data_IF_464007184742
#
_entry.id   IF_464007184742
#
_cell.length_a   1.000
_cell.length_b   1.000
_cell.length_c   1.000
_cell.angle_alpha   90.00
_cell.angle_beta   90.00
_cell.angle_gamma   90.00
#
_symmetry.space_group_name_H-M   'P 1'
#
loop_
_entity.id
_entity.type
_entity.pdbx_description
1 polymer ?
#
# COMPACT_ATOMS: atom_id res chain seq x y z
N UNK A 1 33.32 -13.25 -4.99
CA UNK A 1 32.92 -11.98 -4.57
C UNK A 1 31.94 -11.27 -5.62
N UNK A 2 30.49 -11.33 -5.78
CA UNK A 2 29.51 -10.52 -6.65
C UNK A 2 29.37 -9.25 -6.42
N UNK A 3 29.60 -8.67 -6.66
CA UNK A 3 29.83 -7.01 -6.81
C UNK A 3 28.02 -6.68 -6.33
N UNK A 4 27.96 -5.94 -5.34
CA UNK A 4 27.12 -5.62 -4.56
C UNK A 4 27.25 -4.08 -5.06
N UNK A 5 26.10 -3.77 -5.49
CA UNK A 5 25.28 -2.52 -6.13
C UNK A 5 26.99 -1.60 -6.87
N UNK A 6 27.67 -1.52 -6.93
CA UNK A 6 28.59 -0.98 -7.30
C UNK A 6 28.17 -0.15 -9.21
N UNK A 7 27.64 0.68 -8.92
CA UNK A 7 27.17 1.67 -9.86
C UNK A 7 28.23 2.80 -10.02
N UNK A 8 28.83 2.91 -11.03
CA UNK A 8 29.60 3.87 -11.23
C UNK A 8 28.76 5.00 -11.49
N UNK A 9 27.64 5.48 -11.05
CA UNK A 9 26.44 6.57 -10.95
C UNK A 9 26.35 7.41 -12.21
N UNK A 10 27.68 8.17 -12.34
CA UNK A 10 28.26 9.05 -13.54
C UNK A 10 27.88 8.47 -14.95
N UNK A 11 27.53 7.35 -15.35
CA UNK A 11 27.54 6.76 -16.31
C UNK A 11 25.88 6.53 -16.88
N UNK A 12 25.35 6.31 -15.65
CA UNK A 12 23.58 6.21 -16.12
C UNK A 12 22.99 7.43 -16.18
N UNK A 13 21.88 7.07 -17.00
CA UNK A 13 20.65 8.01 -17.00
C UNK A 13 19.89 8.15 -15.96
N UNK A 14 18.91 9.28 -15.34
CA UNK A 14 18.27 9.67 -14.39
C UNK A 14 17.05 8.30 -14.53
N UNK A 15 16.61 8.07 -15.62
CA UNK A 15 15.35 7.19 -15.66
C UNK A 15 16.36 5.43 -15.55
N UNK A 16 17.21 5.02 -15.81
CA UNK A 16 18.21 3.86 -15.70
C UNK A 16 18.78 4.00 -14.24
N UNK A 17 18.98 5.25 -13.15
CA UNK A 17 18.74 5.06 -11.91
C UNK A 17 17.78 4.22 -11.06
N UNK A 18 16.48 5.36 -11.83
CA UNK A 18 15.37 5.52 -11.23
C UNK A 18 14.71 3.83 -11.34
N UNK A 19 14.85 2.72 -12.26
CA UNK A 19 14.44 1.53 -12.61
C UNK A 19 15.10 0.98 -12.02
N UNK A 20 16.77 0.65 -11.69
CA UNK A 20 17.77 0.37 -10.79
C UNK A 20 17.27 0.68 -8.98
N UNK A 21 16.60 1.71 -8.58
CA UNK A 21 16.07 1.84 -7.60
C UNK A 21 14.66 0.64 -7.02
N UNK A 22 13.88 0.88 -8.13
CA UNK A 22 12.61 0.19 -7.99
C UNK A 22 12.87 -1.22 -7.99
N UNK A 23 14.17 -1.42 -9.09
CA UNK A 23 14.21 -3.26 -9.18
C UNK A 23 14.94 -3.34 -7.83
N UNK A 24 15.87 -2.98 -7.26
CA UNK A 24 16.17 -3.18 -5.97
C UNK A 24 15.58 -3.87 -4.73
N UNK A 25 14.31 -3.63 -4.63
CA UNK A 25 13.14 -4.08 -3.59
C UNK A 25 12.78 -5.46 -4.05
N UNK A 26 13.24 -6.26 -5.35
CA UNK A 26 13.00 -7.68 -5.34
C UNK A 26 13.83 -8.16 -4.89
N UNK A 27 14.95 -7.69 -4.48
CA UNK A 27 16.18 -8.48 -3.83
C UNK A 27 15.99 -8.56 -2.41
N UNK A 28 15.31 -7.94 -1.39
CA UNK A 28 15.12 -7.80 -0.41
C UNK A 28 14.15 -9.12 0.13
N UNK A 29 15.01 -9.47 1.26
CA UNK A 29 14.48 -10.72 1.48
C UNK A 29 14.20 -10.28 3.36
N UNK A 30 13.57 -10.53 3.73
CA UNK A 30 13.12 -10.27 5.72
C UNK A 30 13.79 -12.13 6.22
N UNK A 31 14.06 -11.98 7.58
CA UNK A 31 15.17 -12.68 7.94
C UNK A 31 14.00 -13.37 8.81
N UNK A 32 13.58 -14.97 9.65
CA UNK A 32 12.90 -15.47 10.21
C UNK A 32 13.00 -14.87 11.67
N UNK A 33 14.08 -13.97 12.01
CA UNK A 33 14.17 -12.71 13.15
C UNK A 33 12.74 -12.11 13.26
N UNK A 34 11.86 -11.78 11.73
CA UNK A 34 11.02 -10.75 12.04
C UNK A 34 9.61 -11.29 12.38
N UNK A 35 9.66 -12.56 13.20
CA UNK A 35 8.88 -13.23 13.84
C UNK A 35 7.48 -12.86 13.26
N UNK A 36 6.46 -13.00 13.44
CA UNK A 36 4.99 -12.72 12.89
C UNK A 36 4.79 -11.37 12.52
N UNK A 37 5.56 -10.65 12.58
CA UNK A 37 5.04 -8.95 12.05
C UNK A 37 5.94 -8.99 10.79
N UNK A 38 6.61 -9.79 10.17
CA UNK A 38 7.14 -9.84 8.97
C UNK A 38 6.01 -9.51 7.56
N UNK A 39 5.14 -10.18 7.73
CA UNK A 39 4.13 -10.20 6.67
C UNK A 39 3.73 -8.33 6.46
N UNK A 40 3.74 -7.80 7.63
CA UNK A 40 3.03 -6.32 7.78
C UNK A 40 4.71 -5.48 7.20
N UNK A 41 5.89 -5.80 7.62
CA UNK A 41 7.03 -5.67 6.69
C UNK A 41 7.11 -5.65 5.67
N UNK A 42 6.68 -6.73 5.19
CA UNK A 42 6.45 -7.46 3.58
C UNK A 42 6.02 -5.76 3.10
N UNK A 43 5.04 -6.24 3.37
CA UNK A 43 3.65 -5.07 2.61
C UNK A 43 4.19 -3.72 3.03
N UNK A 44 5.01 -2.57 3.76
CA UNK A 44 5.58 -1.79 4.57
C UNK A 44 6.66 -1.50 2.57
N UNK A 45 7.48 -2.64 2.70
CA UNK A 45 8.44 -2.60 1.32
C UNK A 45 7.79 -2.47 0.16
N UNK A 46 6.57 -3.34 -0.19
CA UNK A 46 6.01 -3.55 -1.81
C UNK A 46 5.54 -2.11 -1.67
N UNK A 47 4.93 -1.51 -0.48
CA UNK A 47 4.00 0.43 -0.71
C UNK A 47 5.08 0.74 -0.96
N UNK A 48 6.09 0.93 -0.01
CA UNK A 48 7.61 2.11 -0.74
C UNK A 48 8.15 1.96 -2.27
N UNK A 49 7.74 0.03 -2.76
CA UNK A 49 8.42 0.28 -4.43
C UNK A 49 7.00 0.68 -5.03
N UNK A 50 6.07 0.59 -4.86
CA UNK A 50 4.57 1.25 -5.39
C UNK A 50 4.43 2.57 -5.86
N UNK A 51 4.92 2.83 -4.50
CA UNK A 51 5.03 4.87 -4.23
C UNK A 51 6.03 5.01 -5.24
N UNK A 52 7.26 4.33 -5.01
CA UNK A 52 8.35 5.23 -5.87
C UNK A 52 7.78 4.70 -7.69
N UNK A 53 7.84 3.48 -7.93
CA UNK A 53 7.26 3.62 -9.34
C UNK A 53 6.01 4.17 -9.88
N UNK A 54 5.00 4.57 -8.84
CA UNK A 54 3.90 5.43 -8.93
C UNK A 54 4.69 6.73 -9.47
N UNK A 55 6.00 7.80 -8.72
CA UNK A 55 5.97 8.72 -8.88
C UNK A 55 6.82 8.63 -10.50
N UNK A 56 7.36 7.44 -10.90
CA UNK A 56 8.21 7.50 -12.30
C UNK A 56 6.93 7.70 -13.04
N UNK A 57 5.72 6.94 -13.02
CA UNK A 57 4.59 6.69 -14.19
C UNK A 57 4.39 8.45 -14.23
N UNK A 58 4.32 9.15 -13.32
CA UNK A 58 3.36 10.38 -12.46
C UNK A 58 4.49 11.28 -13.80
N UNK A 59 5.48 11.22 -13.44
CA UNK A 59 6.09 11.84 -14.44
C UNK A 59 6.82 11.36 -15.87
N UNK A 60 6.12 10.60 -16.15
CA UNK A 60 6.74 9.73 -17.49
C UNK A 60 8.11 9.35 -17.64
N UNK A 61 8.97 9.22 -16.59
CA UNK A 61 10.18 9.23 -16.41
C UNK A 61 11.05 8.38 -17.64
N UNK A 62 10.43 7.04 -17.71
CA UNK A 62 10.50 6.14 -18.94
C UNK A 62 10.76 6.89 -20.67
N UNK A 63 9.84 7.79 -20.89
CA UNK A 63 9.10 8.45 -21.84
C UNK A 63 9.84 9.67 -22.08
N UNK A 64 9.96 10.50 -21.25
CA UNK A 64 10.43 11.96 -21.55
C UNK A 64 11.59 12.14 -21.50
N UNK A 65 12.36 12.63 -22.98
CA UNK A 65 13.61 12.56 -23.16
C UNK A 65 14.62 13.38 -22.15
N UNK A 66 14.29 14.35 -21.32
CA UNK A 66 14.85 14.76 -20.34
C UNK A 66 15.68 13.99 -18.96
N UNK A 67 15.06 12.77 -18.88
CA UNK A 67 15.55 11.74 -17.96
C UNK A 67 16.36 10.74 -19.00
N UNK A 68 16.38 10.77 -19.93
CA UNK A 68 17.56 9.86 -20.71
C UNK A 68 19.18 10.06 -20.96
N UNK A 69 19.45 11.26 -20.86
CA UNK A 69 20.70 11.65 -20.27
C UNK A 69 21.69 11.35 -18.93
N UNK A 70 22.56 11.62 -19.37
CA UNK A 70 23.65 11.19 -17.97
C UNK A 70 23.61 12.91 -17.42
N UNK A 71 23.79 13.45 -18.37
CA UNK A 71 23.67 15.06 -17.96
C UNK A 71 22.88 15.88 -18.25
N UNK A 72 21.76 17.11 -17.45
CA UNK A 72 20.96 17.74 -18.12
C UNK A 72 21.27 19.26 -17.86
N UNK A 73 20.92 19.68 -18.99
CA UNK A 73 20.73 21.54 -18.61
C UNK A 73 19.42 21.73 -17.16
N UNK A 74 18.83 20.89 -17.09
CA UNK A 74 17.65 21.31 -15.94
C UNK A 74 18.10 20.44 -14.88
N UNK A 75 17.78 21.84 -14.13
CA UNK A 75 18.06 21.84 -12.12
C UNK A 75 17.50 20.87 -11.72
N UNK A 76 16.05 20.84 -11.82
CA UNK A 76 15.56 19.51 -11.20
C UNK A 76 15.95 18.46 -11.59
N UNK A 77 16.02 17.92 -12.79
CA UNK A 77 16.09 16.71 -13.07
C UNK A 77 17.81 16.09 -12.43
N UNK A 78 18.64 17.80 -12.36
CA UNK A 78 19.57 17.19 -11.63
C UNK A 78 19.62 16.67 -10.22
N UNK A 79 18.98 17.52 -9.36
CA UNK A 79 18.69 17.28 -8.12
C UNK A 79 17.55 15.75 -8.16
N UNK A 80 16.58 15.71 -9.21
CA UNK A 80 16.13 13.87 -8.97
C UNK A 80 17.66 12.90 -9.05
N UNK A 81 18.27 13.76 -10.01
CA UNK A 81 19.43 12.45 -9.90
C UNK A 81 19.97 12.09 -8.86
N UNK A 82 20.66 13.22 -7.77
CA UNK A 82 21.15 12.89 -6.58
C UNK A 82 19.91 12.41 -5.70
N UNK A 83 19.22 12.74 -5.81
CA UNK A 83 18.29 12.16 -4.52
C UNK A 83 18.04 10.64 -5.31
N UNK A 84 17.77 10.04 -5.92
CA UNK A 84 17.85 8.75 -6.41
C UNK A 84 19.63 8.23 -6.46
N UNK A 85 20.69 8.45 -6.96
CA UNK A 85 21.58 8.16 -6.09
C UNK A 85 22.15 7.71 -4.69
N UNK A 86 20.92 8.93 -3.99
CA UNK A 86 21.01 8.91 -2.90
C UNK A 86 20.22 7.49 -1.95
N UNK A 87 19.01 7.46 -2.66
CA UNK A 87 18.83 5.91 -2.69
C UNK A 87 18.81 4.83 -2.85
N UNK A 88 20.03 5.12 -3.67
CA UNK A 88 20.73 4.00 -4.18
C UNK A 88 21.85 3.51 -3.41
N UNK A 89 22.64 4.73 -2.60
CA UNK A 89 23.47 4.43 -1.94
C UNK A 89 22.73 3.64 -0.29
N UNK A 90 21.73 4.28 -0.08
CA UNK A 90 21.14 3.36 0.95
C UNK A 90 20.72 1.99 0.92
N UNK A 91 20.42 1.67 -0.33
CA UNK A 91 20.51 0.20 -0.55
C UNK A 91 21.20 -0.28 -0.39
N UNK A 92 22.66 0.16 -0.72
CA UNK A 92 24.09 -0.62 -1.06
C UNK A 92 24.58 -0.73 0.66
N UNK A 93 24.08 0.39 1.67
CA UNK A 93 24.60 0.24 2.89
C UNK A 93 23.77 -0.59 3.41
N UNK A 94 22.65 -0.69 3.25
CA UNK A 94 21.98 -1.95 4.14
C UNK A 94 22.25 -3.37 3.40
N UNK A 95 22.39 -3.51 2.32
CA UNK A 95 23.17 -4.55 1.93
C UNK A 95 24.56 -5.01 2.50
N UNK A 96 25.10 -3.82 2.56
CA UNK A 96 26.59 -3.88 3.29
C UNK A 96 26.60 -4.52 4.69
N UNK A 97 25.74 -3.65 5.43
CA UNK A 97 25.26 -4.07 6.88
C UNK A 97 24.62 -5.67 6.75
N UNK A 98 23.50 -5.76 6.16
CA UNK A 98 23.46 -7.61 5.96
C UNK A 98 24.38 -8.50 5.85
N UNK A 99 25.32 -7.80 4.89
CA UNK A 99 26.63 -9.42 4.22
C UNK A 99 27.60 -9.08 5.64
N UNK A 100 27.46 -8.27 6.28
CA UNK A 100 28.51 -7.96 7.14
C UNK A 100 27.86 -9.12 8.71
N UNK A 101 26.68 -8.79 8.68
CA UNK A 101 26.07 -10.01 9.59
C UNK A 101 26.02 -11.45 8.97
N UNK A 102 25.72 -11.47 7.93
CA UNK A 102 25.40 -13.16 7.39
C UNK A 102 27.38 -13.94 7.47
N UNK A 103 28.14 -12.48 7.42
CA UNK A 103 29.63 -13.76 7.63
C UNK A 103 29.65 -14.01 9.17
N UNK A 104 28.87 -13.74 9.68
CA UNK A 104 29.11 -13.73 11.74
C UNK A 104 28.02 -14.71 11.87
N UNK A 105 26.60 -14.95 11.76
CA UNK A 105 25.96 -15.22 11.82
C UNK A 105 25.76 -17.02 11.56
N UNK A 106 25.59 -17.44 12.11
CA UNK A 106 24.92 -19.19 12.31
C UNK A 106 23.80 -19.68 11.03
N UNK A 107 23.80 -20.64 10.04
CA UNK A 107 23.38 -20.81 9.15
C UNK A 107 21.29 -20.94 9.79
N UNK A 108 21.27 -20.93 10.90
CA UNK A 108 19.50 -20.97 11.37
C UNK A 108 19.07 -19.76 11.10
N UNK A 109 20.14 -18.32 12.03
CA UNK A 109 19.92 -17.13 11.69
C UNK A 109 19.60 -16.45 10.75
N UNK A 110 20.06 -16.99 9.41
CA UNK A 110 20.05 -16.81 8.17
C UNK A 110 19.13 -17.26 7.24
N UNK A 111 17.63 -17.55 8.01
CA UNK A 111 16.77 -18.44 7.50
C UNK A 111 15.69 -17.14 6.98
N UNK A 112 15.04 -17.10 6.07
CA UNK A 112 14.63 -16.13 5.47
C UNK A 112 12.88 -17.23 5.31
N UNK A 113 12.01 -15.34 5.27
CA UNK A 113 10.64 -16.10 5.21
C UNK A 113 10.45 -15.98 3.72
N UNK A 114 9.64 -17.08 2.87
CA UNK A 114 9.14 -16.83 1.63
C UNK A 114 8.03 -16.45 1.54
N UNK A 115 6.92 -16.84 0.49
CA UNK A 115 5.99 -16.43 -0.23
C UNK A 115 5.19 -17.14 0.70
N UNK A 116 5.41 -18.76 0.10
CA UNK A 116 4.71 -19.78 1.08
C UNK A 116 4.48 -19.53 2.83
N UNK A 117 5.01 -18.86 2.99
CA UNK A 117 4.93 -18.55 4.97
C UNK A 117 3.86 -17.39 5.13
N UNK A 118 3.42 -16.75 4.21
CA UNK A 118 2.68 -15.56 4.34
C UNK A 118 1.34 -16.40 4.38
N UNK A 119 0.31 -15.56 4.96
CA UNK A 119 -1.32 -15.82 4.69
C UNK A 119 -2.21 -15.50 3.59
N UNK A 120 -3.15 -16.45 3.28
CA UNK A 120 -3.55 -16.24 1.70
C UNK A 120 -3.90 -14.47 1.49
N UNK A 121 -4.29 -14.15 2.02
CA UNK A 121 -4.47 -12.84 2.20
C UNK A 121 -3.40 -11.97 1.70
N UNK A 122 -2.69 -11.15 2.43
CA UNK A 122 -1.35 -11.08 2.60
C UNK A 122 -0.80 -11.45 1.23
N UNK A 123 -0.67 -12.84 1.60
CA UNK A 123 0.00 -13.41 -0.43
C UNK A 123 -0.71 -12.36 -1.29
N UNK A 124 -1.99 -12.46 -1.58
CA UNK A 124 -2.84 -12.26 -2.44
C UNK A 124 -2.25 -10.52 -2.65
N UNK A 125 -2.00 -9.85 -1.49
CA UNK A 125 -2.15 -8.11 -1.62
C UNK A 125 -0.49 -8.26 -2.36
N UNK A 126 0.63 -9.05 -1.73
CA UNK A 126 1.73 -8.79 -2.14
C UNK A 126 2.28 -9.04 -3.25
N UNK A 127 0.99 -9.81 -3.97
CA UNK A 127 1.52 -10.49 -5.49
C UNK A 127 0.94 -9.62 -6.09
N UNK A 128 -0.25 -9.33 -5.81
CA UNK A 128 -0.44 -7.56 -6.48
C UNK A 128 0.13 -6.46 -6.36
N UNK A 129 0.82 -6.02 -5.60
CA UNK A 129 1.75 -4.57 -5.53
C UNK A 129 2.93 -5.22 -6.39
N UNK A 130 3.42 -6.58 -6.49
CA UNK A 130 4.20 -7.19 -7.53
C UNK A 130 3.65 -6.91 -8.99
N UNK A 131 2.50 -7.23 -9.18
CA UNK A 131 2.23 -7.33 -10.32
C UNK A 131 1.92 -5.75 -11.46
N UNK A 132 1.38 -4.70 -10.13
CA UNK A 132 1.36 -3.35 -10.12
C UNK A 132 3.42 -2.88 -10.55
N UNK A 133 4.05 -2.96 -9.94
CA UNK A 133 5.46 -2.30 -10.02
C UNK A 133 5.94 -3.80 -11.68
N UNK A 134 5.44 -4.55 -12.37
CA UNK A 134 6.13 -4.81 -12.88
C UNK A 134 5.34 -3.80 -14.51
N UNK A 135 4.13 -3.77 -14.63
CA UNK A 135 3.22 -3.13 -15.36
C UNK A 135 3.87 -1.97 -15.71
N UNK A 136 4.75 -0.93 -14.61
CA UNK A 136 5.10 0.07 -14.92
C UNK A 136 6.67 -0.24 -15.22
N UNK A 137 7.17 -1.22 -14.81
CA UNK A 137 9.01 -0.93 -15.11
C UNK A 137 8.45 -1.77 -16.52
N UNK A 138 8.75 -0.64 -17.54
CA UNK A 138 9.30 -0.96 -18.98
C UNK A 138 10.51 -2.08 -19.22
N UNK A 139 11.54 -1.75 -18.34
CA UNK A 139 12.92 -2.02 -18.57
C UNK A 139 13.21 -2.85 -17.33
N UNK A 140 13.63 -4.17 -17.83
CA UNK A 140 14.47 -4.43 -16.21
C UNK A 140 16.28 -4.14 -15.98
N UNK A 141 16.25 -4.11 -14.92
CA UNK A 141 17.41 -3.87 -14.79
C UNK A 141 18.94 -3.84 -14.99
N UNK A 142 19.91 -3.82 -15.93
CA UNK A 142 20.66 -4.23 -16.55
C UNK A 142 21.61 -4.96 -15.28
N UNK A 143 21.64 -4.44 -14.35
CA UNK A 143 22.06 -4.95 -13.71
C UNK A 143 21.84 -6.41 -12.70
N UNK A 144 22.93 -7.41 -12.86
CA UNK A 144 22.73 -8.63 -11.90
C UNK A 144 22.85 -8.00 -10.62
N UNK A 145 21.68 -8.76 -9.91
CA UNK A 145 21.50 -8.62 -8.54
C UNK A 145 21.30 -9.61 -8.01
N UNK A 146 22.03 -9.88 -6.98
CA UNK A 146 21.61 -11.00 -5.58
C UNK A 146 21.02 -10.84 -4.58
N UNK A 147 20.15 -11.51 -4.17
CA UNK A 147 19.07 -11.60 -3.26
C UNK A 147 20.07 -12.04 -1.79
N UNK A 148 19.27 -10.73 -1.18
CA UNK A 148 19.91 -10.24 -0.25
C UNK A 148 18.87 -10.01 1.27
N UNK A 149 19.33 -10.57 2.45
CA UNK A 149 18.27 -10.37 3.82
C UNK A 149 18.47 -9.78 4.54
N UNK A 150 17.47 -8.56 4.98
CA UNK A 150 17.37 -7.84 6.38
C UNK A 150 17.00 -8.91 7.72
N UNK A 151 17.69 -8.91 8.53
CA UNK A 151 17.36 -9.81 9.77
C UNK A 151 16.81 -8.98 10.89
N UNK A 152 16.67 -7.90 10.98
CA UNK A 152 16.04 -7.00 12.06
C UNK A 152 15.06 -5.99 11.90
N UNK A 153 14.12 -5.69 12.27
CA UNK A 153 12.93 -4.45 12.06
C UNK A 153 13.12 -3.33 12.48
N UNK A 154 14.20 -3.06 12.97
CA UNK A 154 14.88 -1.59 13.18
C UNK A 154 15.23 -1.16 11.85
N UNK A 155 16.57 -2.22 11.58
CA UNK A 155 17.00 -1.44 9.79
C UNK A 155 16.31 -1.45 9.08
N UNK A 156 15.64 -2.52 8.51
CA UNK A 156 14.31 -2.38 7.73
C UNK A 156 13.13 -0.67 7.71
N UNK A 157 12.76 -0.71 9.23
CA UNK A 157 11.71 0.73 9.35
C UNK A 157 13.20 2.16 8.92
N UNK A 158 14.19 1.95 9.40
CA UNK A 158 15.25 3.06 8.71
C UNK A 158 15.16 3.23 7.73
N UNK A 159 15.44 2.15 6.87
CA UNK A 159 15.73 1.85 5.52
C UNK A 159 14.50 2.79 4.44
N UNK A 160 13.25 1.85 4.94
CA UNK A 160 11.99 2.45 4.55
C UNK A 160 11.79 4.30 4.99
N UNK A 161 11.59 4.22 6.22
CA UNK A 161 11.52 5.92 6.36
C UNK A 161 12.22 6.95 5.73
N UNK A 162 13.94 6.35 5.51
CA UNK A 162 15.02 6.89 4.49
C UNK A 162 14.30 7.21 3.20
N UNK A 163 13.84 6.36 2.91
CA UNK A 163 13.47 6.31 1.43
C UNK A 163 12.32 6.97 0.92
N UNK A 164 11.42 6.59 2.16
CA UNK A 164 10.52 7.32 1.91
C UNK A 164 10.06 8.89 2.04
N UNK A 165 11.23 9.62 2.54
CA UNK A 165 11.59 10.70 2.82
C UNK A 165 11.86 11.58 1.84
N UNK A 166 12.67 10.72 0.97
CA UNK A 166 13.31 11.38 -0.12
C UNK A 166 12.59 11.02 -1.03
N UNK A 167 11.36 9.44 -1.48
CA UNK A 167 10.34 10.26 -2.15
C UNK A 167 9.10 11.24 -1.76
N UNK A 168 9.43 11.54 -0.48
CA UNK A 168 8.80 13.23 -0.26
C UNK A 168 9.38 14.29 -1.14
N UNK A 169 10.70 13.98 -0.93
CA UNK A 169 11.37 15.26 -1.78
C UNK A 169 11.37 15.33 -3.68
N UNK A 170 11.29 14.02 -3.86
CA UNK A 170 10.88 13.37 -5.43
C UNK A 170 9.71 14.51 -6.06
N UNK A 171 8.69 14.18 -5.16
CA UNK A 171 7.54 14.47 -5.17
C UNK A 171 7.10 16.04 -5.30
N UNK A 172 8.16 16.68 -4.20
CA UNK A 172 8.10 18.41 -3.96
C UNK A 172 8.46 18.68 -5.23
N UNK A 173 9.22 17.99 -5.31
CA UNK A 173 10.35 18.56 -6.83
C UNK A 173 9.69 18.75 -8.47
N UNK A 174 8.55 17.38 -8.68
CA UNK A 174 7.82 17.12 -9.41
C UNK A 174 6.45 16.58 -8.86
N UNK A 175 5.87 17.87 -9.08
CA UNK A 175 3.99 17.90 -8.14
C UNK A 175 3.52 17.58 -9.04
N UNK A 176 2.71 15.71 -9.04
CA UNK A 176 1.86 15.26 -10.08
C UNK A 176 0.61 14.77 -9.28
N UNK A 177 0.07 15.20 -8.28
CA UNK A 177 -1.00 14.98 -7.44
C UNK A 177 -2.15 14.47 -7.75
N UNK A 178 -2.80 14.97 -8.83
CA UNK A 178 -3.99 14.45 -9.70
C UNK A 178 -3.74 12.74 -10.46
N UNK A 179 -2.40 13.05 -10.92
CA UNK A 179 -2.00 11.89 -11.79
C UNK A 179 -1.52 10.76 -10.20
N UNK A 180 -1.18 10.99 -9.30
CA UNK A 180 -0.68 10.07 -8.50
C UNK A 180 -2.28 9.78 -8.32
N UNK A 181 -3.21 10.16 -7.28
CA UNK A 181 -4.38 10.09 -6.91
C UNK A 181 -5.30 9.14 -7.90
N UNK A 182 -5.42 9.40 -9.42
CA UNK A 182 -5.71 8.39 -9.98
C UNK A 182 -4.93 7.27 -10.08
N UNK A 183 -3.53 7.00 -10.05
CA UNK A 183 -2.88 5.98 -10.18
C UNK A 183 -2.88 5.07 -8.84
N UNK A 184 -3.30 5.44 -7.66
CA UNK A 184 -3.75 4.88 -6.37
C UNK A 184 -5.10 4.24 -6.49
N UNK A 185 -5.94 4.93 -7.20
CA UNK A 185 -7.45 4.70 -7.33
C UNK A 185 -7.36 3.41 -8.29
N UNK A 186 -6.61 3.25 -8.99
CA UNK A 186 -6.48 1.92 -9.85
C UNK A 186 -5.54 0.77 -9.55
N UNK A 187 -3.99 1.40 -8.90
CA UNK A 187 -3.70 0.30 -7.55
C UNK A 187 -4.96 -0.37 -6.64
N UNK A 188 -5.64 -0.16 -6.10
CA UNK A 188 -6.69 -0.91 -4.84
C UNK A 188 -7.73 -1.13 -5.89
N UNK A 189 -8.19 -0.75 -6.75
CA UNK A 189 -9.22 -1.19 -7.49
C UNK A 189 -10.24 -2.45 -7.37
N UNK A 190 -9.12 -3.33 -7.96
CA UNK A 190 -9.79 -4.75 -8.05
C UNK A 190 -9.56 -5.38 -6.40
N UNK A 191 -9.32 -4.48 -5.25
CA UNK A 191 -9.45 -5.16 -3.88
C UNK A 191 -10.62 -4.49 -3.10
N UNK A 192 -11.50 -5.39 -2.74
CA UNK A 192 -12.75 -4.85 -2.11
C UNK A 192 -13.14 -5.78 -0.74
N UNK A 193 -12.41 -6.83 -0.53
CA UNK A 193 -12.54 -7.18 1.18
C UNK A 193 -12.16 -6.08 1.70
N UNK A 194 -13.06 -6.09 3.41
CA UNK A 194 -12.07 -4.93 3.96
C UNK A 194 -11.16 -5.34 5.03
N UNK A 195 -10.94 -6.87 5.23
CA UNK A 195 -9.64 -6.90 5.43
C UNK A 195 -8.43 -6.61 5.21
N UNK A 196 -8.16 -6.99 3.92
CA UNK A 196 -7.29 -6.70 2.44
C UNK A 196 -7.09 -5.21 2.61
N UNK A 197 -7.81 -4.01 2.95
CA UNK A 197 -7.98 -2.48 2.89
C UNK A 197 -7.47 -1.86 4.04
N UNK A 198 -8.40 -2.67 5.30
CA UNK A 198 -7.56 -2.54 6.63
C UNK A 198 -5.79 -2.65 6.81
N UNK A 199 -5.68 -3.83 5.99
CA UNK A 199 -4.00 -4.36 6.38
C UNK A 199 -3.14 -3.49 4.96
N UNK A 200 -3.68 -2.74 4.13
CA UNK A 200 -3.00 -1.81 3.18
C UNK A 200 -3.19 -0.21 4.02
N UNK A 201 -4.25 -0.27 4.49
CA UNK A 201 -4.14 1.33 5.57
C UNK A 201 -3.61 1.34 6.50
N UNK A 202 -3.17 -0.01 7.28
CA UNK A 202 -2.06 0.00 8.51
C UNK A 202 -0.31 0.19 7.94
N UNK A 203 -0.91 -0.36 6.65
CA UNK A 203 0.82 -0.54 6.42
C UNK A 203 1.46 0.61 5.44
N UNK A 204 0.21 1.52 4.80
CA UNK A 204 0.50 2.73 4.40
C UNK A 204 0.36 3.93 5.23
N UNK A 205 0.20 3.52 6.71
CA UNK A 205 0.63 4.78 7.50
C UNK A 205 2.21 4.92 7.54
N UNK A 206 2.50 6.30 7.38
CA UNK A 206 3.80 6.52 7.41
C UNK A 206 4.90 6.33 6.32
N UNK A 207 4.40 5.66 5.21
CA UNK A 207 5.19 5.12 3.87
C UNK A 207 4.26 5.59 2.61
N UNK A 208 2.92 5.72 2.73
CA UNK A 208 2.17 6.47 1.49
C UNK A 208 0.91 7.19 1.87
N UNK A 209 0.96 8.07 2.11
CA UNK A 209 -0.28 8.78 2.83
C UNK A 209 -1.22 9.10 1.54
N UNK A 210 -1.13 8.92 0.27
CA UNK A 210 -1.73 8.96 -0.74
C UNK A 210 -2.70 7.80 -0.89
N UNK A 211 -1.62 6.43 -0.91
CA UNK A 211 -2.58 5.06 -0.53
C UNK A 211 -3.47 4.93 0.63
N UNK A 212 -3.03 5.74 1.51
CA UNK A 212 -3.91 5.78 2.80
C UNK A 212 -4.99 6.27 2.93
N UNK A 213 -5.20 7.63 1.88
CA UNK A 213 -6.09 8.41 2.18
C UNK A 213 -7.35 7.70 0.95
N UNK A 214 -6.84 7.00 -0.03
CA UNK A 214 -7.55 6.39 -1.07
C UNK A 214 -8.02 5.25 -0.66
N UNK A 215 -7.34 4.52 0.23
CA UNK A 215 -7.94 3.30 1.20
C UNK A 215 -8.79 3.44 2.36
N UNK A 216 -8.83 4.49 3.12
CA UNK A 216 -9.30 5.23 4.36
C UNK A 216 -10.83 5.45 3.08
N UNK A 217 -11.01 6.34 1.96
CA UNK A 217 -11.82 6.24 1.20
C UNK A 217 -12.91 5.56 0.38
N UNK A 218 -12.15 4.41 0.68
CA UNK A 218 -12.70 2.68 0.12
C UNK A 218 -13.00 2.28 1.00
N UNK A 219 -12.60 1.92 1.75
CA UNK A 219 -13.18 1.29 3.07
C UNK A 219 -14.52 2.28 3.42
N UNK A 220 -14.87 3.50 3.38
CA UNK A 220 -15.58 4.32 4.03
C UNK A 220 -17.00 3.87 2.90
N UNK A 221 -16.49 3.33 1.68
CA UNK A 221 -17.45 2.97 0.51
C UNK A 221 -18.01 1.61 0.67
N UNK A 222 -17.13 0.97 1.89
CA UNK A 222 -17.71 -0.76 1.60
C UNK A 222 -18.42 -0.93 2.81
N UNK A 223 -18.45 0.37 3.95
CA UNK A 223 -19.21 0.66 4.84
C UNK A 223 -20.68 1.03 4.33
N UNK A 224 -21.95 0.11 4.51
CA UNK A 224 -23.19 0.92 4.21
C UNK A 224 -23.57 1.72 5.08
N UNK A 225 -23.97 3.01 4.69
CA UNK A 225 -23.95 3.95 5.15
C UNK A 225 -25.76 4.54 5.50
N UNK A 226 -25.80 4.48 6.83
CA UNK A 226 -27.33 4.92 7.01
C UNK A 226 -27.38 6.26 7.99
N UNK A 227 -28.30 7.29 7.74
CA UNK A 227 -28.28 8.36 8.08
C UNK A 227 -29.65 8.77 8.04
N UNK A 228 -29.56 9.54 9.53
CA UNK A 228 -31.45 10.36 9.81
C UNK A 228 -31.13 11.99 10.61
N UNK A 229 -31.55 12.88 9.75
CA UNK A 229 -30.70 14.13 10.46
C UNK A 229 -31.96 14.37 11.80
N UNK A 230 -33.21 14.63 10.98
CA UNK A 230 -34.39 15.24 12.24
C UNK A 230 -34.89 14.23 12.39
N UNK A 231 -35.22 13.71 13.78
CA UNK A 231 -36.16 12.82 14.69
C UNK A 231 -37.16 13.01 15.64
N UNK A 232 -38.38 12.88 14.85
CA UNK A 232 -39.44 13.46 16.12
C UNK A 232 -40.22 12.06 16.78
N UNK A 233 -40.34 11.59 17.63
CA UNK A 233 -40.90 10.37 18.27
C UNK A 233 -41.43 10.92 19.35
N UNK A 234 -42.88 10.44 19.05
CA UNK A 234 -44.63 10.21 20.27
C UNK A 234 -45.04 8.99 20.85
N UNK A 235 -44.98 8.87 21.72
CA UNK A 235 -45.59 7.70 22.31
C UNK A 235 -44.76 6.55 22.40
N UNK A 236 -45.05 5.75 22.10
CA UNK A 236 -44.22 4.43 22.33
C UNK A 236 -43.61 3.97 20.61
N UNK A 237 -43.22 4.88 19.82
CA UNK A 237 -42.83 4.82 18.60
C UNK A 237 -41.37 4.57 18.52
N UNK A 238 -41.10 3.38 18.00
CA UNK A 238 -39.26 3.08 17.96
C UNK A 238 -38.88 3.00 16.65
N UNK A 239 -37.46 4.00 16.08
CA UNK A 239 -36.69 4.16 15.32
C UNK A 239 -35.37 3.37 15.33
N UNK A 240 -35.04 2.93 14.47
CA UNK A 240 -33.38 2.06 13.88
C UNK A 240 -32.84 3.12 12.96
N UNK A 241 -31.65 3.95 13.05
CA UNK A 241 -30.50 4.01 12.09
C UNK A 241 -29.79 2.61 11.77
N UNK A 242 -29.53 2.04 10.46
CA UNK A 242 -28.91 0.81 10.84
C UNK A 242 -28.99 -0.24 9.91
N UNK A 243 -27.98 -1.75 9.79
CA UNK A 243 -28.52 -2.58 9.20
C UNK A 243 -29.15 -3.45 10.08
N UNK A 244 -30.30 -4.66 9.81
CA UNK A 244 -30.71 -5.56 10.32
C UNK A 244 -29.84 -6.91 9.85
N UNK A 245 -29.82 -7.76 11.12
CA UNK A 245 -29.02 -8.96 10.37
C UNK A 245 -29.99 -10.00 11.21
N UNK A 246 -30.64 -10.86 10.01
CA UNK A 246 -31.26 -12.14 11.26
C UNK A 246 -30.41 -13.03 11.76
N UNK A 247 -30.27 -13.90 12.13
CA UNK A 247 -29.33 -15.04 13.09
C UNK A 247 -29.05 -16.45 11.85
N UNK A 248 -29.94 -16.33 11.20
CA UNK A 248 -29.91 -17.71 10.03
C UNK A 248 -29.04 -16.53 8.88
N UNK A 249 -28.80 -15.38 8.94
CA UNK A 249 -27.57 -14.96 7.94
C UNK A 249 -26.49 -14.48 8.74
N UNK A 250 -26.03 -14.57 9.94
CA UNK A 250 -24.60 -14.07 11.10
C UNK A 250 -24.05 -15.61 11.14
N UNK A 251 -24.88 -16.95 10.84
CA UNK A 251 -24.58 -18.03 10.86
C UNK A 251 -23.91 -18.64 9.81
N UNK A 252 -23.70 -17.63 8.23
CA UNK A 252 -23.11 -17.81 6.90
C UNK A 252 -21.78 -17.36 7.16
N UNK A 253 -21.05 -18.41 6.70
CA UNK A 253 -19.22 -17.19 6.39
C UNK A 253 -19.60 -16.47 4.97
N UNK A 254 -20.33 -15.56 4.58
CA UNK A 254 -20.88 -15.51 3.55
C UNK A 254 -19.50 -13.51 3.83
N UNK A 255 -19.01 -13.66 2.81
CA UNK A 255 -17.94 -11.84 2.93
C UNK A 255 -19.24 -11.06 2.39
N UNK A 256 -19.54 -10.22 3.23
CA UNK A 256 -20.67 -9.27 3.58
C UNK A 256 -20.02 -7.74 2.81
N UNK A 257 -20.50 -7.24 1.74
CA UNK A 257 -19.79 -5.86 1.40
C UNK A 257 -21.45 -4.88 1.12
N UNK A 258 -21.61 -4.12 2.05
CA UNK A 258 -22.93 -3.38 1.92
C UNK A 258 -22.33 -2.48 1.12
N UNK A 259 -22.89 -1.88 0.20
CA UNK A 259 -22.44 -0.38 -0.23
C UNK A 259 -23.63 0.38 -0.31
N UNK A 260 -24.76 0.35 0.05
CA UNK A 260 -25.76 1.10 0.35
C UNK A 260 -25.89 2.01 0.96
N UNK A 261 -26.52 3.17 0.44
CA UNK A 261 -26.60 4.31 0.83
C UNK A 261 -28.02 5.24 1.59
N UNK A 262 -28.47 5.08 2.80
CA UNK A 262 -29.89 5.11 3.23
C UNK A 262 -29.86 6.24 4.01
N UNK A 263 -30.21 7.29 3.76
CA UNK A 263 -30.37 8.60 3.99
C UNK A 263 -31.72 9.21 4.43
N UNK A 264 -32.36 9.32 5.56
CA UNK A 264 -33.63 10.33 5.86
C UNK A 264 -33.19 11.49 6.48
N UNK A 265 -34.12 12.48 5.63
CA UNK A 265 -33.74 14.05 6.19
C UNK A 265 -34.91 14.61 7.33
N UNK A 266 -35.92 13.53 7.61
CA UNK A 266 -36.70 14.34 8.39
C UNK A 266 -37.78 12.40 8.79
N UNK A 267 -37.48 12.54 9.95
CA UNK A 267 -38.39 10.69 10.71
C UNK A 267 -39.65 11.62 11.46
N UNK A 268 -40.73 11.53 11.55
CA UNK A 268 -41.99 11.98 12.74
C UNK A 268 -42.82 10.17 12.66
N UNK A 269 -42.78 10.04 13.80
CA UNK A 269 -43.45 9.18 14.13
C UNK A 269 -44.03 9.18 15.23
N UNK A 270 -45.17 8.28 15.04
CA UNK A 270 -46.34 8.08 16.98
C UNK A 270 -47.05 7.09 17.36
N UNK A 271 -47.63 7.02 18.11
CA UNK A 271 -48.30 6.33 18.85
C UNK A 271 -47.21 4.49 18.87
N UNK A 272 -47.59 3.20 18.12
CA UNK A 272 -46.86 2.09 18.47
C UNK A 272 -45.97 1.68 17.37
N UNK A 273 -45.68 3.04 16.47
CA UNK A 273 -45.05 2.94 15.11
C UNK A 273 -43.38 2.69 15.27
N UNK A 274 -43.08 1.73 14.25
CA UNK A 274 -41.37 1.41 13.90
C UNK A 274 -41.18 1.93 12.83
N UNK A 275 -39.97 2.33 12.48
CA UNK A 275 -38.87 2.77 11.87
C UNK A 275 -37.47 2.17 11.23
N UNK A 276 -37.22 2.18 10.33
CA UNK A 276 -35.87 1.65 9.85
C UNK A 276 -35.01 2.64 9.30
N UNK A 277 -33.82 3.15 8.85
CA UNK A 277 -33.19 3.78 8.14
C UNK A 277 -32.01 2.60 7.76
N UNK A 278 -32.23 1.67 6.82
CA UNK A 278 -31.09 0.83 6.69
C UNK A 278 -31.46 -0.55 5.82
N UNK A 279 -30.75 -1.49 5.74
CA UNK A 279 -31.26 -2.68 4.93
C UNK A 279 -31.49 -3.93 5.60
N UNK A 280 -32.04 -4.66 5.49
CA UNK A 280 -32.51 -5.89 6.16
C UNK A 280 -31.79 -7.77 5.41
N UNK A 281 -31.03 -7.92 5.80
CA UNK A 281 -30.13 -9.07 5.77
C UNK A 281 -30.54 -10.67 6.51
N UNK A 282 -30.90 -11.50 5.59
CA UNK A 282 -31.07 -12.58 5.89
C UNK A 282 -33.14 -12.36 5.75
N UNK A 283 -33.35 -11.59 6.53
CA UNK A 283 -35.28 -11.25 6.73
C UNK A 283 -35.43 -12.02 7.85
N UNK A 284 -36.87 -11.74 8.54
CA UNK A 284 -37.62 -10.45 8.51
C UNK A 284 -36.64 -9.40 9.35
N UNK A 285 -37.05 -7.76 8.80
CA UNK A 285 -36.91 -6.73 9.54
C UNK A 285 -37.22 -5.95 10.59
N UNK A 286 -37.79 -5.00 11.35
CA UNK A 286 -38.04 -4.50 12.32
C UNK A 286 -39.47 -4.77 13.06
N UNK A 287 -39.42 -6.27 12.78
CA UNK A 287 -40.86 -6.80 12.29
C UNK A 287 -40.60 -8.25 12.70
N UNK A 288 -39.53 -8.11 13.52
CA UNK A 288 -39.60 -9.72 13.93
C UNK A 288 -40.62 -9.58 15.42
N UNK A 289 -41.76 -9.89 15.35
CA UNK A 289 -42.66 -10.14 16.82
C UNK A 289 -42.00 -11.05 17.81
#
# INVERSE_FOLDING_TARGET
>A
MAEIFGIVSGALSVAAIFNNCVDTFQYIQLGRRFGEDFQRYQLKLDLAKTRLGRWGEAISINNEPRFSYTTSADKEVNIAREILEDIASCFEGAQKKSSRYANRADQRELEVFGESDMNPMLRRLHRHSKDIARQRQKTTSIIKKTKWALYDAKSLERTIDQICSWIDELEKLFPAESTQTRLVEREIQMINDKPSLEALEDAASGIDPVMQDAVQRKLNMIEGHNTAEFVNLEGSAKFLVGNVFSETFLQRDVLFNDRTKNSMRTVSATNQSRLQVGNVYGGRGIWED
#
